data_IF_827342239855
#
_entry.id   IF_827342239855
#
_cell.length_a   1.000
_cell.length_b   1.000
_cell.length_c   1.000
_cell.angle_alpha   90.00
_cell.angle_beta   90.00
_cell.angle_gamma   90.00
#
_symmetry.space_group_name_H-M   'P 1'
#
loop_
_entity.id
_entity.type
_entity.pdbx_description
1 polymer ?
#
# COMPACT_ATOMS: atom_id res chain seq x y z
N UNK A 1 -1.57 15.91 -3.02
CA UNK A 1 -0.63 15.82 -1.86
C UNK A 1 -0.90 15.10 -0.48
N UNK A 2 -0.22 14.50 -0.31
CA UNK A 2 -0.67 13.89 1.18
C UNK A 2 -0.05 14.95 2.62
N UNK A 3 -1.31 14.76 3.55
CA UNK A 3 -0.95 15.55 4.88
C UNK A 3 -0.29 14.38 5.87
N UNK A 4 0.99 14.61 6.21
CA UNK A 4 1.79 13.95 7.32
C UNK A 4 0.84 14.13 8.41
N UNK A 5 0.77 12.67 9.30
CA UNK A 5 0.39 12.56 10.93
C UNK A 5 1.26 13.45 11.46
N UNK A 6 2.43 13.82 11.25
CA UNK A 6 3.90 14.18 12.62
C UNK A 6 4.09 15.63 11.84
N UNK A 7 4.43 16.24 12.98
CA UNK A 7 4.85 17.66 11.96
C UNK A 7 6.03 17.79 11.03
N UNK A 8 7.19 17.06 11.76
CA UNK A 8 8.19 16.76 11.56
C UNK A 8 8.21 16.34 10.07
N UNK A 9 7.99 14.82 9.38
CA UNK A 9 7.45 14.71 8.25
C UNK A 9 6.40 15.82 7.44
N UNK A 10 5.47 16.43 8.02
CA UNK A 10 4.76 17.10 7.27
C UNK A 10 5.23 18.32 6.69
N UNK A 11 6.82 18.33 6.73
CA UNK A 11 7.72 19.65 6.23
C UNK A 11 8.15 19.10 5.10
N UNK A 12 7.96 17.69 5.16
CA UNK A 12 8.77 17.01 3.99
C UNK A 12 7.72 17.25 2.58
N UNK A 13 6.22 17.55 3.04
CA UNK A 13 5.78 17.81 1.78
C UNK A 13 5.57 18.87 1.07
N UNK A 14 6.28 19.80 1.28
CA UNK A 14 6.45 21.05 0.82
C UNK A 14 7.71 20.77 -0.36
N UNK A 15 8.45 20.10 -0.23
CA UNK A 15 9.07 19.78 -1.88
C UNK A 15 8.53 19.40 -3.37
N UNK A 16 7.47 17.76 -2.87
CA UNK A 16 6.90 17.44 -3.82
C UNK A 16 5.79 18.34 -4.11
N UNK A 17 5.16 19.16 -3.45
CA UNK A 17 4.42 20.03 -3.64
C UNK A 17 4.80 21.28 -4.49
N UNK A 18 5.89 22.16 -4.41
CA UNK A 18 6.29 22.78 -5.29
C UNK A 18 6.78 21.94 -6.70
N UNK A 19 7.10 20.80 -7.09
CA UNK A 19 7.63 20.17 -7.76
C UNK A 19 5.94 20.42 -8.84
N UNK A 20 5.49 19.32 -8.57
CA UNK A 20 4.23 19.15 -8.56
C UNK A 20 3.27 20.51 -9.18
N UNK A 21 3.36 21.71 -9.12
CA UNK A 21 2.60 22.89 -8.82
C UNK A 21 3.76 23.79 -10.02
N UNK A 22 5.03 23.64 -10.22
CA UNK A 22 5.92 24.59 -10.15
C UNK A 22 6.57 24.35 -11.97
N UNK A 23 6.91 22.87 -12.35
CA UNK A 23 7.92 22.38 -12.92
C UNK A 23 7.18 22.41 -14.30
N UNK A 24 7.52 22.05 -15.14
CA UNK A 24 7.02 22.21 -16.70
C UNK A 24 6.46 20.96 -17.11
N UNK A 25 7.10 19.88 -16.04
CA UNK A 25 6.41 18.71 -16.52
C UNK A 25 5.40 18.16 -15.73
N UNK A 26 4.77 19.03 -14.80
CA UNK A 26 3.70 18.45 -13.96
C UNK A 26 2.89 19.91 -13.61
N UNK A 27 3.23 20.94 -13.55
CA UNK A 27 2.16 21.82 -13.78
C UNK A 27 1.09 21.59 -14.80
N UNK A 28 -0.04 21.95 -13.83
CA UNK A 28 -1.54 21.76 -14.91
C UNK A 28 -2.00 20.37 -15.61
N UNK A 29 -0.95 19.54 -15.17
CA UNK A 29 -1.13 18.29 -16.10
C UNK A 29 -1.35 16.78 -14.74
N UNK A 30 -1.03 17.28 -13.38
CA UNK A 30 -1.33 15.95 -12.14
C UNK A 30 -2.84 16.86 -11.57
N UNK A 31 -3.41 15.62 -11.31
CA UNK A 31 -4.82 16.43 -11.06
C UNK A 31 -4.30 16.27 -8.97
N UNK A 32 -4.89 16.98 -8.28
CA UNK A 32 -5.08 17.38 -6.27
C UNK A 32 -6.15 16.30 -6.24
N UNK A 33 -5.82 14.89 -5.55
CA UNK A 33 -7.05 14.50 -5.53
C UNK A 33 -6.76 14.95 -3.36
N UNK A 34 -5.65 15.20 -2.68
CA UNK A 34 -5.83 15.45 -1.28
C UNK A 34 -4.65 16.86 -1.44
N UNK A 35 -4.86 17.35 -0.31
CA UNK A 35 -4.08 18.56 -0.46
C UNK A 35 -3.09 18.86 0.78
N UNK A 36 -2.07 18.90 1.05
CA UNK A 36 -1.14 19.32 2.37
C UNK A 36 -1.96 20.34 3.31
N UNK A 37 -2.76 21.66 2.98
CA UNK A 37 -3.22 22.38 3.39
C UNK A 37 -5.03 21.93 4.39
N UNK A 38 -5.21 20.81 4.07
CA UNK A 38 -6.03 20.11 4.72
C UNK A 38 -5.70 19.99 6.04
N UNK A 39 -6.31 20.68 7.59
CA UNK A 39 -5.49 20.29 8.55
C UNK A 39 -6.22 19.68 9.18
N UNK A 40 -7.65 19.07 8.92
CA UNK A 40 -8.02 18.17 9.91
C UNK A 40 -8.07 16.59 9.90
N UNK A 41 -7.55 16.24 8.71
CA UNK A 41 -7.39 14.45 8.43
C UNK A 41 -6.37 14.22 7.88
N UNK A 42 -5.76 13.43 8.01
CA UNK A 42 -4.35 12.93 7.62
C UNK A 42 -4.13 11.70 6.59
N UNK A 43 -3.56 11.38 5.44
CA UNK A 43 -3.18 10.63 4.71
C UNK A 43 -2.06 10.35 4.76
N UNK A 44 -1.27 9.25 4.59
CA UNK A 44 0.15 9.17 4.04
C UNK A 44 0.68 7.70 3.41
N UNK A 45 1.68 7.93 2.17
CA UNK A 45 1.52 7.45 1.30
C UNK A 45 1.86 5.85 1.43
N UNK A 46 2.52 5.41 2.70
CA UNK A 46 2.49 3.89 2.92
C UNK A 46 1.37 3.70 2.78
N UNK A 47 0.10 4.49 3.09
CA UNK A 47 -1.31 3.42 3.33
C UNK A 47 -1.93 3.26 2.06
N UNK A 48 -1.48 3.68 0.97
CA UNK A 48 -1.84 3.99 -0.40
C UNK A 48 -1.60 3.03 -1.72
N UNK A 49 -2.23 2.00 -1.66
CA UNK A 49 -1.82 0.81 -2.19
C UNK A 49 -2.78 1.11 -3.89
N UNK A 50 -2.26 1.25 -4.76
CA UNK A 50 -3.39 1.15 -6.04
C UNK A 50 -3.12 -0.86 -6.71
N UNK A 51 -4.19 -1.15 -6.45
CA UNK A 51 -4.22 -2.18 -7.01
C UNK A 51 -4.37 -2.40 -7.98
N UNK A 52 -5.37 -1.55 -9.25
CA UNK A 52 -5.76 -1.82 -10.48
C UNK A 52 -6.58 -0.68 -11.01
N UNK A 53 -6.67 -0.52 -12.19
CA UNK A 53 -7.44 0.69 -13.15
C UNK A 53 -8.29 1.08 -12.14
N UNK A 54 -9.17 0.23 -11.38
CA UNK A 54 -10.47 0.89 -10.78
C UNK A 54 -10.70 0.83 -9.59
N UNK A 55 -9.63 0.17 -8.81
CA UNK A 55 -10.00 -0.40 -7.27
C UNK A 55 -8.37 0.55 -6.56
N UNK A 56 -8.70 0.75 -5.37
CA UNK A 56 -7.67 1.11 -4.65
C UNK A 56 -7.42 0.10 -3.10
N UNK A 57 -6.83 0.08 -2.62
CA UNK A 57 -6.49 -0.36 -1.17
C UNK A 57 -5.83 0.75 -0.09
N UNK A 58 -6.66 1.01 0.30
CA UNK A 58 -5.92 2.18 1.63
C UNK A 58 -6.17 2.00 3.08
N UNK A 59 -5.25 1.78 3.97
CA UNK A 59 -5.09 1.72 4.91
C UNK A 59 -5.62 2.94 6.19
N UNK A 60 -6.24 2.47 6.95
CA UNK A 60 -7.19 3.29 7.69
C UNK A 60 -5.98 2.94 9.45
N UNK A 61 -4.93 3.60 9.59
CA UNK A 61 -4.37 3.29 10.66
C UNK A 61 -4.17 4.62 11.85
N UNK A 62 -2.91 4.47 12.31
CA UNK A 62 -2.44 5.78 13.19
C UNK A 62 -2.41 7.16 12.35
N UNK A 63 -1.47 6.72 10.79
CA UNK A 63 -0.99 8.03 10.15
C UNK A 63 -2.13 8.58 9.20
N UNK A 64 -3.02 7.48 8.52
CA UNK A 64 -4.37 7.77 7.40
C UNK A 64 -5.62 7.47 8.42
N UNK A 65 -6.73 9.00 8.54
CA UNK A 65 -7.87 8.38 9.02
C UNK A 65 -9.09 8.28 8.04
N UNK A 66 -10.29 7.55 8.37
CA UNK A 66 -11.32 6.81 6.90
C UNK A 66 -11.80 8.42 6.58
N UNK A 67 -12.01 9.16 7.24
CA UNK A 67 -12.36 10.96 6.68
C UNK A 67 -11.29 11.63 5.55
N UNK A 68 -10.26 11.16 6.02
CA UNK A 68 -9.38 11.68 4.70
C UNK A 68 -9.45 10.51 3.14
N UNK A 69 -9.76 9.35 3.64
CA UNK A 69 -10.03 8.69 2.41
C UNK A 69 -11.36 8.72 1.87
N UNK A 70 -12.12 9.15 2.39
CA UNK A 70 -13.54 9.59 1.72
C UNK A 70 -13.48 11.16 1.04
N UNK A 71 -12.68 11.94 1.41
CA UNK A 71 -12.37 13.55 0.80
C UNK A 71 -11.75 13.18 -0.15
N UNK A 72 -10.32 12.25 -0.05
CA UNK A 72 -9.30 11.93 -1.04
C UNK A 72 -10.53 11.35 -2.36
N UNK A 73 -11.51 10.17 -1.73
CA UNK A 73 -12.19 9.14 -2.55
C UNK A 73 -13.24 9.82 -3.33
N UNK A 74 -13.79 11.30 -2.58
CA UNK A 74 -14.78 12.04 -3.39
C UNK A 74 -13.84 12.57 -4.66
N UNK A 75 -12.97 13.43 -4.38
CA UNK A 75 -12.43 14.16 -5.75
C UNK A 75 -11.53 13.36 -6.36
N UNK A 76 -11.45 12.22 -5.91
CA UNK A 76 -11.04 10.82 -7.13
C UNK A 76 -12.54 10.59 -7.97
N UNK A 77 -13.08 10.11 -7.42
CA UNK A 77 -13.80 8.95 -8.28
C UNK A 77 -14.64 10.93 -9.24
N UNK A 78 -15.33 11.84 -8.55
CA UNK A 78 -15.75 12.90 -9.82
C UNK A 78 -14.73 13.68 -10.69
N UNK A 79 -13.40 13.32 -10.58
CA UNK A 79 -12.48 13.60 -11.83
C UNK A 79 -12.66 12.75 -13.08
N UNK A 80 -13.82 13.44 -14.15
CA UNK A 80 -13.88 12.79 -15.18
C UNK A 80 -13.01 11.95 -15.89
N UNK A 81 -11.62 12.18 -15.88
CA UNK A 81 -10.40 11.26 -16.49
C UNK A 81 -9.87 10.17 -15.61
N UNK A 82 -11.04 10.18 -14.74
CA UNK A 82 -10.31 9.11 -13.24
C UNK A 82 -11.22 7.48 -13.51
N UNK A 83 -10.43 6.38 -13.92
CA UNK A 83 -11.39 5.60 -13.76
C UNK A 83 -11.65 4.90 -12.29
N UNK A 84 -10.90 5.13 -11.66
CA UNK A 84 -11.30 5.12 -10.13
C UNK A 84 -12.27 5.02 -9.49
N UNK A 85 -13.47 3.68 -9.11
CA UNK A 85 -14.57 3.84 -8.39
C UNK A 85 -14.81 3.22 -7.21
N UNK A 86 -13.42 2.63 -6.60
CA UNK A 86 -14.22 1.74 -5.68
C UNK A 86 -12.54 1.93 -4.61
N UNK A 87 -12.71 2.16 -3.29
CA UNK A 87 -11.86 2.32 -2.31
C UNK A 87 -11.56 1.07 -1.19
N UNK A 88 -11.01 -0.51 -1.13
CA UNK A 88 -11.14 -0.81 -0.08
C UNK A 88 -10.19 -0.15 1.10
N UNK A 89 -10.70 0.24 1.93
CA UNK A 89 -10.15 0.79 3.32
C UNK A 89 -10.33 -0.21 4.74
N UNK A 90 -9.02 -0.66 4.84
CA UNK A 90 -8.63 -1.40 5.73
C UNK A 90 -8.36 -0.95 7.28
N UNK A 91 -9.45 -1.22 8.21
CA UNK A 91 -9.18 -0.95 9.80
C UNK A 91 -8.32 -1.30 10.48
N UNK A 92 -6.94 -1.41 10.27
CA UNK A 92 -6.01 -1.49 10.84
C UNK A 92 -5.91 -1.13 12.58
N UNK A 93 -5.12 -2.07 13.28
CA UNK A 93 -4.65 -1.81 15.12
C UNK A 93 -4.08 -0.57 15.14
N UNK A 94 -4.34 0.60 15.57
CA UNK A 94 -3.06 1.94 15.69
C UNK A 94 -2.39 1.02 16.84
N UNK A 95 -1.24 0.60 16.20
CA UNK A 95 0.21 0.38 16.96
C UNK A 95 0.95 0.15 15.63
N UNK A 96 2.14 0.30 16.60
CA UNK A 96 3.41 0.79 15.83
C UNK A 96 3.73 -0.41 14.64
N UNK A 97 3.75 -1.52 15.29
CA UNK A 97 3.63 -2.63 13.67
C UNK A 97 2.97 -2.21 12.71
N UNK A 98 1.65 -1.21 12.80
CA UNK A 98 0.61 -0.90 11.63
C UNK A 98 0.80 0.16 11.21
N UNK A 99 1.88 0.73 11.14
CA UNK A 99 2.18 2.43 11.27
C UNK A 99 1.38 2.35 9.49
N UNK A 100 1.76 1.83 8.37
CA UNK A 100 1.35 2.03 7.46
C UNK A 100 0.84 0.60 6.52
N UNK A 101 -0.05 0.65 6.06
CA UNK A 101 -0.57 -0.74 5.41
C UNK A 101 0.40 -1.43 4.81
N UNK A 102 1.70 -1.02 4.22
CA UNK A 102 2.51 -1.16 3.27
C UNK A 102 3.87 -2.18 4.17
N UNK A 103 3.43 -1.90 5.31
CA UNK A 103 4.65 -2.62 6.51
C UNK A 103 3.86 -3.91 7.01
N UNK A 104 2.51 -4.22 6.74
CA UNK A 104 2.10 -5.17 6.69
C UNK A 104 1.60 -6.15 5.41
N UNK A 105 1.10 -5.51 4.26
CA UNK A 105 0.52 -6.03 3.43
C UNK A 105 1.33 -5.17 1.79
N UNK A 106 1.23 -6.05 0.97
CA UNK A 106 1.76 -5.59 -0.28
C UNK A 106 1.74 -6.25 -1.67
N UNK A 107 1.58 -5.69 -2.64
CA UNK A 107 0.67 -6.87 -3.80
C UNK A 107 1.46 -6.71 -4.92
N UNK A 108 2.70 -7.93 -5.50
CA UNK A 108 3.07 -7.86 -5.93
C UNK A 108 3.85 -8.43 -7.46
N UNK A 109 2.30 -9.45 -7.54
CA UNK A 109 1.76 -9.98 -9.05
C UNK A 109 0.15 -9.31 -9.14
N UNK A 110 0.24 -10.29 -10.62
CA UNK A 110 -2.02 -10.03 -10.47
C UNK A 110 -2.47 -10.29 -9.25
N UNK A 111 -1.94 -11.70 -8.95
CA UNK A 111 -2.92 -12.47 -7.78
C UNK A 111 -2.41 -13.02 -6.66
N UNK A 112 -0.92 -12.02 -6.35
CA UNK A 112 0.03 -12.51 -5.36
C UNK A 112 0.01 -10.96 -4.58
N UNK A 113 -0.08 -11.27 -3.07
CA UNK A 113 0.22 -10.15 -2.24
C UNK A 113 1.45 -11.27 -1.23
N UNK A 114 1.98 -10.25 -0.32
CA UNK A 114 2.95 -10.75 0.45
C UNK A 114 2.27 -10.20 1.67
N UNK A 115 2.06 -10.58 3.09
CA UNK A 115 1.09 -10.39 4.29
C UNK A 115 2.02 -10.39 5.09
N UNK A 116 1.85 -9.83 6.45
CA UNK A 116 2.44 -10.40 7.62
C UNK A 116 1.38 -11.17 8.69
N UNK A 117 1.59 -12.39 9.18
CA UNK A 117 0.63 -13.51 9.81
C UNK A 117 -0.35 -12.75 10.73
N UNK A 118 0.09 -11.49 11.47
CA UNK A 118 -0.77 -10.75 12.04
C UNK A 118 -1.76 -10.36 11.80
N UNK A 119 -1.78 -9.88 10.02
CA UNK A 119 -3.10 -9.41 9.35
C UNK A 119 -3.89 -10.71 9.62
N UNK A 120 -3.86 -11.83 9.49
CA UNK A 120 -5.02 -12.92 9.48
C UNK A 120 -4.86 -13.54 10.94
N UNK A 121 -4.22 -12.98 11.55
CA UNK A 121 -4.97 -13.41 13.46
C UNK A 121 -5.41 -12.29 13.92
N UNK A 122 -5.38 -11.00 13.79
CA UNK A 122 -6.35 -10.01 13.78
C UNK A 122 -7.41 -9.30 12.75
N UNK A 123 -7.96 -10.59 11.88
CA UNK A 123 -9.03 -10.75 11.22
C UNK A 123 -10.22 -10.12 11.81
N UNK A 124 -10.82 -10.47 12.77
CA UNK A 124 -11.53 -10.48 13.19
C UNK A 124 -11.84 -9.00 14.01
N UNK A 125 -10.87 -8.21 14.34
CA UNK A 125 -10.54 -7.11 15.10
C UNK A 125 -10.50 -5.68 13.53
N UNK A 126 -10.62 -6.27 12.60
CA UNK A 126 -10.78 -5.42 11.29
C UNK A 126 -11.48 -5.13 11.25
N UNK A 127 -12.10 -4.03 10.74
CA UNK A 127 -13.03 -3.48 9.87
C UNK A 127 -12.86 -3.12 8.85
N UNK A 128 -13.62 -3.62 7.61
CA UNK A 128 -13.23 -3.18 6.18
C UNK A 128 -14.48 -2.89 5.69
N UNK A 129 -13.87 -1.38 4.89
CA UNK A 129 -15.04 -0.35 4.57
C UNK A 129 -14.77 -0.30 2.84
N UNK A 130 -15.92 -0.51 1.84
CA UNK A 130 -15.98 0.06 0.88
C UNK A 130 -16.36 1.46 0.59
N UNK A 131 -15.51 2.04 0.14
CA UNK A 131 -16.06 3.84 -0.31
C UNK A 131 -16.34 4.02 -1.95
N UNK A 132 -17.13 4.57 -2.25
CA UNK A 132 -17.98 4.35 -3.75
C UNK A 132 -18.69 5.95 -3.73
N UNK A 133 -18.76 6.17 -5.06
CA UNK A 133 -19.52 7.37 -5.00
C UNK A 133 -21.35 7.04 -4.23
N UNK A 134 -21.62 6.03 -4.27
CA UNK A 134 -22.70 5.63 -3.11
C UNK A 134 -22.42 5.86 -1.45
N UNK A 135 -21.05 6.70 -1.36
CA UNK A 135 -21.34 6.56 -0.20
C UNK A 135 -20.10 5.52 0.86
N UNK A 136 -19.87 5.47 2.04
CA UNK A 136 -19.04 4.64 2.57
C UNK A 136 -19.66 3.66 3.76
N UNK A 137 -19.45 2.16 3.38
CA UNK A 137 -20.16 1.15 3.98
C UNK A 137 -19.12 0.22 4.49
N UNK A 138 -19.75 -0.56 5.60
CA UNK A 138 -18.40 -1.63 6.15
C UNK A 138 -19.20 -2.54 5.65
N UNK A 139 -18.40 -3.61 4.95
CA UNK A 139 -18.04 -4.86 4.61
C UNK A 139 -18.02 -5.82 5.45
N UNK A 140 -19.19 -7.19 5.15
CA UNK A 140 -18.41 -8.77 6.14
C UNK A 140 -17.78 -9.44 5.48
N UNK A 141 -16.96 -9.13 4.52
CA UNK A 141 -16.01 -10.61 3.57
C UNK A 141 -15.21 -10.35 4.16
N UNK A 142 -14.44 -11.58 3.96
CA UNK A 142 -12.55 -11.26 4.09
C UNK A 142 -12.02 -10.80 3.18
N UNK A 143 -10.61 -10.32 4.21
CA UNK A 143 -9.51 -10.16 3.12
C UNK A 143 -9.37 -10.68 1.61
N UNK A 144 -9.34 -11.75 1.83
CA UNK A 144 -9.13 -12.96 0.72
C UNK A 144 -10.34 -12.97 -0.25
N UNK A 145 -11.08 -12.98 0.27
CA UNK A 145 -12.58 -12.93 -0.66
C UNK A 145 -12.49 -11.37 -1.67
N UNK A 146 -12.26 -10.09 -0.68
CA UNK A 146 -12.31 -8.94 -1.24
C UNK A 146 -11.29 -8.77 -2.34
N UNK A 147 -10.52 -8.96 -2.39
CA UNK A 147 -9.16 -9.17 -3.03
C UNK A 147 -9.40 -9.93 -4.21
N UNK A 148 -9.95 -11.09 -4.14
CA UNK A 148 -10.07 -12.60 -5.08
C UNK A 148 -11.73 -11.41 -6.50
N UNK A 149 -12.26 -10.85 -5.24
CA UNK A 149 -12.92 -10.38 -6.02
C UNK A 149 -12.96 -8.83 -7.24
N UNK A 150 -11.69 -8.49 -6.37
CA UNK A 150 -10.86 -6.54 -7.11
C UNK A 150 -10.11 -7.21 -7.75
N UNK A 151 -9.28 -8.69 -7.92
CA UNK A 151 -8.59 -9.25 -8.83
C UNK A 151 -9.39 -10.26 -10.25
N UNK A 152 -10.16 -10.60 -9.69
CA UNK A 152 -11.07 -11.76 -10.51
C UNK A 152 -10.85 -13.23 -10.87
N UNK A 153 -9.84 -13.41 -9.24
CA UNK A 153 -9.53 -14.34 -9.25
C UNK A 153 -8.76 -14.78 -8.09
N UNK A 154 -8.74 -16.34 -7.59
CA UNK A 154 -8.39 -16.54 -6.36
C UNK A 154 -6.71 -16.04 -6.52
N UNK A 155 -6.84 -15.27 -4.72
CA UNK A 155 -5.44 -14.94 -4.67
C UNK A 155 -4.88 -15.84 -3.58
N UNK A 156 -3.18 -15.92 -3.84
CA UNK A 156 -2.40 -16.07 -3.45
C UNK A 156 -1.56 -15.22 -2.21
N UNK A 157 -1.41 -15.47 -0.69
CA UNK A 157 -0.66 -14.62 -0.06
C UNK A 157 0.12 -15.12 0.83
N UNK A 158 1.30 -14.92 -0.09
CA UNK A 158 2.76 -15.64 1.25
C UNK A 158 2.87 -14.59 2.04
N UNK A 159 3.33 -15.62 3.57
CA UNK A 159 3.45 -14.85 4.52
C UNK A 159 5.07 -14.65 4.47
N UNK A 160 4.75 -13.32 5.39
CA UNK A 160 6.06 -12.95 5.39
C UNK A 160 6.75 -13.74 6.76
N UNK A 161 8.37 -14.43 6.55
CA UNK A 161 8.99 -14.90 7.43
C UNK A 161 8.16 -16.41 7.70
N UNK A 162 7.35 -16.98 7.11
CA UNK A 162 6.76 -18.31 7.22
C UNK A 162 5.93 -18.29 8.11
N UNK A 163 6.11 -19.66 8.39
CA UNK A 163 5.13 -19.93 9.73
C UNK A 163 5.36 -19.90 11.37
N UNK A 164 6.92 -19.82 11.62
CA UNK A 164 7.63 -19.84 12.61
C UNK A 164 7.82 -18.11 13.25
N UNK A 165 7.45 -18.06 14.45
CA UNK A 165 6.99 -17.12 14.72
C UNK A 165 8.02 -16.06 15.17
N UNK A 166 9.42 -16.54 15.33
CA UNK A 166 10.31 -16.23 15.67
C UNK A 166 11.15 -15.59 14.43
N UNK A 167 10.99 -16.09 12.95
CA UNK A 167 11.27 -16.03 11.56
C UNK A 167 10.16 -14.82 11.67
N UNK A 168 8.74 -14.92 11.84
CA UNK A 168 7.87 -13.76 10.94
C UNK A 168 8.25 -12.25 11.98
N UNK A 169 8.28 -12.47 13.02
CA UNK A 169 8.60 -11.59 13.88
C UNK A 169 9.47 -10.95 13.66
N UNK A 170 10.85 -11.51 13.43
CA UNK A 170 12.33 -10.59 13.01
C UNK A 170 12.15 -9.98 11.59
N UNK A 171 11.50 -10.69 10.77
CA UNK A 171 11.34 -10.11 9.49
C UNK A 171 10.69 -9.21 8.98
N UNK A 172 9.10 -9.55 10.15
CA UNK A 172 8.11 -7.67 10.02
C UNK A 172 9.10 -6.49 10.41
N UNK A 173 9.86 -6.97 11.38
CA UNK A 173 10.82 -5.77 12.38
C UNK A 173 11.49 -5.04 11.52
N UNK A 174 11.95 -6.19 10.21
CA UNK A 174 12.71 -5.86 8.92
C UNK A 174 11.84 -5.02 8.08
N UNK A 175 10.97 -4.85 8.08
CA UNK A 175 9.85 -4.33 6.91
C UNK A 175 9.76 -5.41 5.83
N UNK A 176 9.88 -6.59 5.97
CA UNK A 176 9.62 -7.69 5.06
C UNK A 176 8.69 -7.70 3.94
N UNK A 177 7.87 -7.41 4.63
CA UNK A 177 6.18 -7.28 3.24
C UNK A 177 6.60 -6.12 2.47
N UNK A 178 7.62 -5.20 2.89
CA UNK A 178 7.45 -3.80 1.98
C UNK A 178 8.45 -3.29 0.47
N UNK A 179 8.47 -4.43 0.11
CA UNK A 179 8.77 -4.79 -1.09
C UNK A 179 8.40 -4.14 -2.36
N UNK A 180 9.27 -3.78 -3.41
CA UNK A 180 8.96 -2.88 -4.19
C UNK A 180 8.70 -3.74 -5.87
N UNK A 181 7.45 -3.96 -6.16
CA UNK A 181 7.62 -4.69 -7.79
C UNK A 181 7.85 -3.90 -8.90
N UNK A 182 8.67 -4.62 -9.29
CA UNK A 182 9.27 -3.36 -10.86
C UNK A 182 8.24 -3.83 -12.08
N UNK A 183 7.61 -5.14 -12.29
CA UNK A 183 6.49 -5.28 -13.12
C UNK A 183 6.11 -6.87 -11.81
N UNK A 184 5.08 -7.24 -12.90
CA UNK A 184 4.12 -8.76 -11.90
C UNK A 184 5.26 -9.61 -11.76
N UNK A 185 5.38 -10.40 -10.39
CA UNK A 185 6.42 -11.54 -10.33
C UNK A 185 7.80 -10.91 -10.24
N UNK A 186 7.71 -9.51 -9.91
CA UNK A 186 9.30 -9.41 -10.38
C UNK A 186 9.61 -8.17 -9.00
N UNK A 187 10.23 -8.01 -7.86
CA UNK A 187 10.42 -7.56 -7.23
C UNK A 187 11.94 -6.95 -6.58
N UNK A 188 12.06 -5.95 -5.72
CA UNK A 188 13.01 -5.99 -5.03
C UNK A 188 12.77 -5.88 -3.58
N UNK A 189 13.86 -6.44 -2.57
CA UNK A 189 14.04 -6.55 -1.01
C UNK A 189 14.97 -6.06 -0.58
N UNK A 190 14.90 -6.17 0.62
CA UNK A 190 16.43 -6.41 1.68
C UNK A 190 16.70 -7.59 1.81
N UNK A 191 17.86 -8.31 1.22
CA UNK A 191 18.72 -9.81 1.84
C UNK A 191 18.78 -10.25 3.15
N UNK A 192 18.42 -8.75 3.81
CA UNK A 192 18.19 -9.82 5.54
C UNK A 192 16.74 -10.54 5.40
N UNK A 193 16.21 -10.55 4.74
CA UNK A 193 14.96 -10.66 4.76
C UNK A 193 14.62 -12.58 4.44
N UNK A 194 15.41 -13.51 4.37
CA UNK A 194 15.95 -14.74 3.70
C UNK A 194 14.62 -15.86 4.07
N UNK A 195 13.95 -15.51 4.69
CA UNK A 195 12.93 -16.80 4.87
C UNK A 195 11.74 -16.36 3.63
N UNK A 196 11.88 -15.01 3.57
CA UNK A 196 10.42 -14.25 2.50
C UNK A 196 11.11 -13.91 1.68
N UNK A 197 12.36 -14.61 1.41
CA UNK A 197 13.16 -14.37 0.12
C UNK A 197 12.50 -15.62 -0.32
N UNK A 198 13.29 -16.38 0.01
CA UNK A 198 13.16 -18.34 -0.40
C UNK A 198 11.22 -18.22 -0.77
N UNK A 199 10.60 -17.64 0.19
CA UNK A 199 9.03 -17.94 0.33
C UNK A 199 8.61 -17.95 -1.11
N UNK A 200 9.00 -16.14 -1.20
CA UNK A 200 8.87 -15.33 -2.77
C UNK A 200 9.52 -16.02 -3.74
N UNK A 201 10.65 -16.44 -3.71
CA UNK A 201 10.98 -17.37 -4.40
C UNK A 201 10.54 -18.74 -5.28
N UNK A 202 9.98 -19.33 -4.28
CA UNK A 202 8.98 -20.32 -4.11
C UNK A 202 7.61 -20.59 -4.82
N UNK A 203 7.35 -19.33 -4.74
CA UNK A 203 5.79 -18.73 -5.43
C UNK A 203 5.99 -18.27 -6.90
N UNK A 204 7.31 -18.47 -7.04
CA UNK A 204 7.44 -18.09 -8.89
C UNK A 204 7.99 -16.52 -8.80
N UNK A 205 8.24 -15.90 -7.77
CA UNK A 205 8.84 -14.50 -7.79
C UNK A 205 9.79 -14.42 -7.94
N UNK A 206 10.23 -13.44 -9.09
CA UNK A 206 11.78 -13.48 -9.23
C UNK A 206 12.46 -11.84 -8.48
N UNK A 207 13.04 -12.24 -7.51
CA UNK A 207 13.89 -11.57 -6.10
C UNK A 207 14.94 -11.56 -6.09
N UNK A 208 15.04 -9.89 -6.58
CA UNK A 208 16.16 -8.90 -6.60
C UNK A 208 16.55 -8.67 -5.17
N UNK A 209 17.56 -8.75 -4.65
CA UNK A 209 17.96 -8.54 -3.55
C UNK A 209 19.32 -7.10 -3.31
N UNK A 210 18.98 -6.10 -2.66
CA UNK A 210 20.19 -5.06 -2.39
C UNK A 210 20.31 -5.37 -0.60
N UNK A 211 21.78 -5.09 -0.77
CA UNK A 211 22.47 -4.72 0.73
C UNK A 211 21.44 -3.59 1.62
N UNK A 212 21.24 -4.63 2.97
CA UNK A 212 20.66 -3.69 4.06
C UNK A 212 21.01 -3.15 5.24
N UNK A 213 22.29 -2.94 5.45
CA UNK A 213 23.00 -2.64 7.11
C UNK A 213 22.45 -1.28 7.44
N UNK A 214 22.59 -0.26 6.57
CA UNK A 214 22.68 0.98 6.90
C UNK A 214 20.73 1.64 6.49
N UNK A 215 20.63 1.36 6.02
CA UNK A 215 18.89 2.08 5.06
C UNK A 215 18.13 1.43 6.04
N UNK A 216 18.24 0.24 6.51
CA UNK A 216 16.96 -0.43 7.26
C UNK A 216 17.00 -0.12 8.70
N UNK A 217 18.14 0.63 9.47
CA UNK A 217 17.94 1.39 10.64
C UNK A 217 16.65 2.63 10.29
N UNK A 218 16.64 2.86 9.11
CA UNK A 218 15.27 3.96 8.84
C UNK A 218 13.92 3.29 9.22
N UNK A 219 14.04 1.78 9.42
CA UNK A 219 12.46 1.43 9.06
C UNK A 219 11.69 0.86 8.20
N UNK A 220 12.52 0.88 6.65
CA UNK A 220 11.56 0.71 5.50
C UNK A 220 12.57 -0.08 4.63
N UNK A 221 11.73 -0.63 3.97
CA UNK A 221 12.15 -1.56 2.86
C UNK A 221 12.25 -0.80 1.62
N UNK A 222 12.95 -1.27 0.41
CA UNK A 222 12.84 -0.69 -1.08
C UNK A 222 11.71 0.35 -1.21
N UNK A 223 9.78 0.08 -0.56
CA UNK A 223 8.42 0.59 -1.32
C UNK A 223 8.75 1.67 -0.70
N UNK A 224 9.31 1.71 0.58
CA UNK A 224 9.13 3.08 1.52
C UNK A 224 10.08 4.06 1.03
N UNK A 225 11.01 3.77 0.20
CA UNK A 225 11.91 4.51 -0.42
C UNK A 225 11.97 4.86 -2.00
N UNK A 226 10.65 4.75 -2.62
CA UNK A 226 10.41 5.11 -4.06
C UNK A 226 8.97 5.32 -3.93
N UNK A 227 8.84 5.93 -5.08
CA UNK A 227 6.99 6.53 -5.29
C UNK A 227 7.44 6.37 -7.06
N UNK A 228 6.52 5.55 -7.81
CA UNK A 228 6.47 5.32 -9.01
C UNK A 228 6.05 6.28 -9.74
N UNK A 229 6.51 7.28 -10.34
CA UNK A 229 5.43 8.31 -11.55
C UNK A 229 5.09 7.86 -12.49
N UNK A 230 5.23 6.68 -13.03
CA UNK A 230 4.66 5.71 -14.30
C UNK A 230 5.15 4.33 -14.45
N UNK A 231 4.12 4.07 -14.32
CA UNK A 231 3.92 2.38 -14.91
C UNK A 231 2.96 1.92 -16.10
N UNK A 232 3.61 1.13 -16.74
CA UNK A 232 2.90 0.36 -17.68
C UNK A 232 1.25 -0.19 -17.19
N UNK A 233 0.42 -0.25 -18.46
CA UNK A 233 -0.44 -0.80 -18.24
C UNK A 233 -0.47 -2.00 -17.52
N UNK A 234 -1.37 -2.70 -16.95
CA UNK A 234 -1.69 -4.06 -16.89
C UNK A 234 -2.28 -5.14 -18.43
N UNK A 235 -1.38 -5.73 -18.90
CA UNK A 235 -1.98 -6.49 -19.60
C UNK A 235 -2.84 -7.46 -19.49
N UNK A 236 -4.44 -7.22 -19.55
CA UNK A 236 -5.11 -7.99 -19.31
C UNK A 236 -4.60 -9.46 -19.81
N UNK A 237 -4.90 -10.35 -18.95
CA UNK A 237 -4.46 -11.45 -19.40
C UNK A 237 -5.60 -12.56 -19.42
N UNK A 238 -5.88 -12.42 -20.73
CA UNK A 238 -7.40 -13.63 -21.40
C UNK A 238 -6.82 -14.55 -20.09
N UNK A 239 -8.34 -14.93 -19.45
CA UNK A 239 -8.73 -15.95 -18.80
C UNK A 239 -8.17 -17.80 -19.30
#
# INVERSE_FOLDING_TARGET
MNRMWSVTRNRETIFPDLVFKHHNRFANQVPYYYERDWKEETIEGGDILVLNKETLIIGVTQRTTLKAIEKFSERLFNDPESSYSKVIALDLPKSRAFMHLDTVFTNIDYDKFIAHPLIFDCIDEFKIYEVSKQGTKEVKKTLIELLSDAVGREVQIIRCGGNDVVGASREQWNDGTNVVALRPAKVIAYERNWITIDLLRKAGVEVLTIASSELSRGRGDPRCMTMPLWREDLQEIKR
#
